data_IF_507538483653
#
_entry.id   IF_507538483653
#
_cell.length_a   1.000
_cell.length_b   1.000
_cell.length_c   1.000
_cell.angle_alpha   90.00
_cell.angle_beta   90.00
_cell.angle_gamma   90.00
#
_symmetry.space_group_name_H-M   'P 1'
#
loop_
_entity.id
_entity.type
_entity.pdbx_description
1 polymer ?
#
# COMPACT_ATOMS: atom_id res chain seq x y z
N UNK A 1 15.58 13.16 1.14
CA UNK A 1 14.25 12.15 0.69
C UNK A 1 14.48 10.56 1.48
N UNK A 2 13.63 10.14 1.93
CA UNK A 2 13.79 8.79 2.28
C UNK A 2 12.58 7.81 1.78
N UNK A 3 13.62 7.17 1.09
CA UNK A 3 12.31 5.70 0.22
C UNK A 3 12.35 4.57 0.78
N UNK A 4 11.06 4.29 0.69
CA UNK A 4 10.87 2.30 1.21
C UNK A 4 9.72 1.48 0.31
N UNK A 5 10.00 0.63 -0.14
CA UNK A 5 9.25 -0.55 -0.71
C UNK A 5 8.89 -1.95 0.06
N UNK A 6 7.51 -1.95 -0.05
CA UNK A 6 6.96 -2.99 0.77
C UNK A 6 6.38 -4.16 -0.37
N UNK A 7 6.99 -5.32 -0.43
CA UNK A 7 6.67 -6.09 -1.68
C UNK A 7 5.51 -7.44 -1.12
N UNK A 8 4.41 -7.55 -1.56
CA UNK A 8 3.59 -8.75 -0.85
C UNK A 8 2.99 -9.36 -1.71
N UNK A 9 2.89 -10.92 -2.20
CA UNK A 9 2.00 -12.06 -2.70
C UNK A 9 0.83 -11.32 -3.10
N UNK A 10 0.08 -11.25 -3.84
CA UNK A 10 -1.50 -11.02 -3.82
C UNK A 10 -1.86 -11.78 -5.41
N UNK A 11 -2.30 -13.54 -5.15
CA UNK A 11 -2.58 -14.38 -6.02
C UNK A 11 -3.83 -13.72 -6.33
N UNK A 12 -4.78 -12.73 -5.94
CA UNK A 12 -5.87 -12.69 -6.30
C UNK A 12 -5.70 -11.19 -7.75
N UNK A 13 -5.08 -10.43 -7.32
CA UNK A 13 -4.82 -9.30 -8.15
C UNK A 13 -5.68 -8.52 -8.00
N UNK A 14 -6.16 -8.02 -6.55
CA UNK A 14 -7.14 -7.24 -5.97
C UNK A 14 -6.24 -6.15 -5.57
N UNK A 15 -5.29 -6.16 -4.88
CA UNK A 15 -4.72 -5.68 -3.89
C UNK A 15 -4.22 -4.10 -4.59
N UNK A 16 -4.25 -4.13 -5.94
CA UNK A 16 -3.80 -3.33 -6.61
C UNK A 16 -4.83 -2.04 -6.69
N UNK A 17 -6.11 -2.84 -7.27
CA UNK A 17 -7.49 -1.84 -7.36
C UNK A 17 -8.08 -1.30 -5.81
N UNK A 18 -7.43 -2.24 -4.51
CA UNK A 18 -7.74 -1.23 -3.44
C UNK A 18 -6.47 -0.19 -3.13
N UNK A 19 -5.40 -0.31 -3.05
CA UNK A 19 -4.70 0.31 -2.90
C UNK A 19 -4.48 1.81 -4.11
N UNK A 20 -5.06 1.86 -5.32
CA UNK A 20 -5.14 2.55 -6.01
C UNK A 20 -5.51 3.85 -6.26
N UNK A 21 -6.89 4.20 -5.50
CA UNK A 21 -7.73 5.34 -5.12
C UNK A 21 -6.44 6.22 -4.37
N UNK A 22 -5.84 5.14 -3.49
CA UNK A 22 -4.99 6.04 -2.49
C UNK A 22 -3.92 6.50 -2.64
N UNK A 23 -3.26 6.43 -4.20
CA UNK A 23 -1.55 6.56 -4.80
C UNK A 23 -1.56 8.19 -5.06
N UNK A 24 -2.46 8.94 -4.73
CA UNK A 24 -2.54 10.13 -5.44
C UNK A 24 -2.01 11.51 -4.74
N UNK A 25 -1.98 11.22 -3.61
CA UNK A 25 -1.07 12.48 -2.66
C UNK A 25 -1.79 12.47 -1.28
N UNK A 26 -0.81 11.97 -0.35
CA UNK A 26 -0.95 12.34 0.70
C UNK A 26 -1.59 13.83 1.47
N UNK A 27 -2.07 14.36 2.02
CA UNK A 27 -2.75 15.75 1.82
C UNK A 27 -1.84 16.97 1.77
N UNK A 28 -0.70 16.75 2.21
CA UNK A 28 0.86 17.96 2.39
C UNK A 28 1.45 18.24 1.45
N UNK A 29 1.34 16.62 0.43
CA UNK A 29 2.68 16.88 -0.45
C UNK A 29 4.13 16.55 -0.11
N UNK A 30 3.81 16.14 1.37
CA UNK A 30 5.30 15.53 2.03
C UNK A 30 5.80 14.22 1.56
N UNK A 31 4.78 13.37 1.20
CA UNK A 31 4.97 12.23 0.93
C UNK A 31 4.29 11.56 -0.10
N UNK A 32 4.56 10.45 -1.17
CA UNK A 32 3.76 9.98 -2.07
C UNK A 32 3.92 8.57 -2.21
N UNK A 33 3.19 7.70 -2.69
CA UNK A 33 3.67 5.91 -2.71
C UNK A 33 2.98 5.68 -4.48
N UNK A 34 3.22 4.81 -5.02
CA UNK A 34 3.02 4.21 -6.23
C UNK A 34 2.92 2.77 -5.86
N UNK A 35 2.16 1.99 -6.74
CA UNK A 35 1.64 0.73 -6.32
C UNK A 35 2.18 0.09 -7.71
N UNK A 36 3.11 -0.90 -8.11
CA UNK A 36 3.04 -1.67 -8.94
C UNK A 36 2.58 -3.20 -9.20
N UNK A 37 2.21 -3.70 -9.53
CA UNK A 37 1.49 -4.89 -10.06
C UNK A 37 2.79 -6.15 -10.89
N UNK A 38 3.12 -7.15 -10.53
CA UNK A 38 4.15 -8.10 -11.37
C UNK A 38 3.24 -10.10 -10.76
N UNK A 39 4.22 -10.35 -11.29
CA UNK A 39 3.96 -12.11 -11.41
C UNK A 39 3.72 -12.29 -10.07
N UNK A 40 4.65 -11.90 -8.96
CA UNK A 40 4.96 -12.45 -8.16
C UNK A 40 4.21 -11.68 -6.32
N UNK A 41 3.54 -10.76 -7.10
CA UNK A 41 2.26 -9.94 -6.18
C UNK A 41 2.41 -8.35 -6.45
N UNK A 42 2.14 -7.33 -5.09
CA UNK A 42 2.59 -6.11 -5.61
C UNK A 42 3.88 -5.39 -4.75
N UNK A 43 3.85 -4.40 -5.61
CA UNK A 43 5.02 -3.74 -4.68
C UNK A 43 4.29 -2.23 -4.42
N UNK A 44 4.65 -1.38 -3.48
CA UNK A 44 4.31 -0.46 -2.54
C UNK A 44 5.26 -0.09 -2.36
N UNK A 45 5.27 1.41 -3.15
CA UNK A 45 6.97 2.20 -3.52
C UNK A 45 6.83 3.47 -2.35
N UNK A 46 7.09 3.64 -1.83
CA UNK A 46 6.93 5.65 -0.55
C UNK A 46 7.75 5.75 -0.81
N UNK A 47 7.26 7.54 -0.93
CA UNK A 47 8.74 8.64 -1.15
C UNK A 47 8.36 9.42 -0.25
N UNK A 48 9.18 9.97 1.17
CA UNK A 48 8.81 11.14 1.87
C UNK A 48 10.01 12.23 1.81
N UNK A 49 9.53 13.03 2.21
CA UNK A 49 10.47 14.49 2.68
C UNK A 49 11.53 14.11 3.86
N UNK A 50 10.85 13.47 5.17
CA UNK A 50 11.39 13.58 6.22
C UNK A 50 10.95 11.81 7.04
N UNK A 51 11.45 11.76 8.02
CA UNK A 51 10.78 10.49 8.84
C UNK A 51 9.49 10.76 9.18
N UNK A 52 8.86 11.46 9.62
CA UNK A 52 7.24 11.85 10.31
C UNK A 52 6.78 11.72 9.10
N UNK A 53 6.68 12.13 8.06
CA UNK A 53 5.97 12.06 6.80
C UNK A 53 6.26 10.53 6.00
N UNK A 54 7.39 9.65 6.60
CA UNK A 54 7.43 8.93 5.64
C UNK A 54 6.74 7.48 6.77
N UNK A 55 6.37 7.82 8.22
CA UNK A 55 5.91 7.13 9.45
C UNK A 55 4.16 6.83 8.71
N UNK A 56 3.50 8.61 8.29
CA UNK A 56 2.76 8.47 7.98
C UNK A 56 1.78 7.79 6.95
N UNK A 57 2.97 8.03 5.79
CA UNK A 57 2.41 6.92 4.85
C UNK A 57 2.20 5.32 4.79
N UNK A 58 4.00 4.80 6.00
CA UNK A 58 3.43 3.60 6.31
C UNK A 58 2.43 2.89 7.27
N UNK A 59 2.05 3.77 8.03
CA UNK A 59 0.80 3.41 8.79
C UNK A 59 -0.53 3.28 7.91
N UNK A 60 -0.64 4.36 6.38
CA UNK A 60 -1.77 4.42 6.28
C UNK A 60 -2.07 3.03 5.22
N UNK A 61 -0.66 2.77 4.91
CA UNK A 61 -0.62 1.46 3.68
C UNK A 61 -0.87 0.21 4.52
N UNK A 62 -0.17 0.10 5.92
CA UNK A 62 -0.62 -1.25 6.70
C UNK A 62 -2.03 -0.91 7.28
N UNK A 63 -2.52 0.13 7.76
CA UNK A 63 -4.21 -0.45 7.42
C UNK A 63 -5.03 -0.93 6.59
N UNK A 64 -4.93 -0.40 5.76
CA UNK A 64 -5.19 -0.80 4.58
C UNK A 64 -4.99 -1.88 3.99
N UNK A 65 -3.65 -2.85 4.35
CA UNK A 65 -3.12 -3.85 4.36
C UNK A 65 -3.77 -4.85 5.29
N UNK A 66 -4.00 -4.21 6.36
CA UNK A 66 -4.84 -5.24 7.24
C UNK A 66 -6.46 -5.02 7.22
N UNK A 67 -7.35 -4.14 6.54
CA UNK A 67 -8.54 -4.30 6.06
C UNK A 67 -8.71 -5.33 4.86
N UNK A 68 -7.86 -4.88 3.66
CA UNK A 68 -7.47 -6.26 2.55
C UNK A 68 -7.38 -7.64 3.31
N UNK A 69 -6.73 -7.84 4.27
CA UNK A 69 -5.88 -8.98 4.79
C UNK A 69 -7.55 -9.62 5.23
N UNK A 70 -8.12 -8.94 6.27
CA UNK A 70 -9.45 -9.35 6.82
C UNK A 70 -10.58 -9.32 6.02
N UNK A 71 -11.29 -8.61 4.94
CA UNK A 71 -11.73 -8.95 3.80
C UNK A 71 -11.67 -10.30 3.24
N UNK A 72 -10.30 -10.34 2.65
CA UNK A 72 -9.96 -11.67 1.68
C UNK A 72 -10.39 -13.18 3.07
N UNK A 73 -9.70 -12.66 4.29
CA UNK A 73 -10.45 -13.95 5.27
C UNK A 73 -12.01 -14.21 5.65
N UNK A 74 -12.83 -12.98 5.27
CA UNK A 74 -14.00 -12.59 5.81
C UNK A 74 -15.00 -13.13 4.05
N UNK A 75 -14.35 -13.30 3.12
CA UNK A 75 -14.73 -13.70 1.72
C UNK A 75 -14.42 -15.53 1.39
N UNK A 76 -14.16 -15.95 2.36
CA UNK A 76 -13.85 -17.20 2.04
C UNK A 76 -14.74 -18.10 3.21
N UNK A 77 -15.72 -18.11 2.64
CA UNK A 77 -16.56 -19.11 2.65
C UNK A 77 -16.26 -20.65 2.42
N UNK A 78 -15.73 -21.48 3.53
CA UNK A 78 -15.61 -23.07 3.24
C UNK A 78 -17.11 -23.53 3.11
#
# INVERSE_FOLDING_TARGET
MINASITFPDKTRTAAKVFAPEEKRLLNGRASYDVTEDQDGVTITAQAQDATAMRAVLNSVCKTLIIYEKANKVVHYE
#
